data_IF_805400505831
#
_entry.id   IF_805400505831
#
_cell.length_a   1.000
_cell.length_b   1.000
_cell.length_c   1.000
_cell.angle_alpha   90.00
_cell.angle_beta   90.00
_cell.angle_gamma   90.00
#
_symmetry.space_group_name_H-M   'P 1'
#
loop_
_entity.id
_entity.type
_entity.pdbx_description
1 polymer ?
#
# COMPACT_ATOMS: atom_id res chain seq x y z
N UNK A 1 -40.32 3.73 -14.46
CA UNK A 1 -40.00 2.43 -13.45
C UNK A 1 -39.99 1.19 -13.72
N UNK A 2 -38.41 1.22 -14.35
CA UNK A 2 -38.21 -0.44 -14.36
C UNK A 2 -38.32 -1.20 -13.66
N UNK A 3 -38.81 -1.64 -13.05
CA UNK A 3 -38.97 -3.81 -12.03
C UNK A 3 -37.54 -4.15 -12.28
N UNK A 4 -36.02 -3.28 -11.66
CA UNK A 4 -35.41 -4.42 -11.38
C UNK A 4 -35.70 -4.98 -10.03
N UNK A 5 -36.33 -5.91 -10.42
CA UNK A 5 -36.07 -7.06 -9.51
C UNK A 5 -34.87 -7.92 -8.81
N UNK A 6 -35.20 -7.18 -7.70
CA UNK A 6 -33.44 -7.53 -6.43
C UNK A 6 -33.48 -9.24 -7.19
N UNK A 7 -32.40 -10.22 -7.29
CA UNK A 7 -32.26 -11.13 -7.60
C UNK A 7 -32.18 -11.68 -6.12
N UNK A 8 -32.79 -12.99 -6.13
CA UNK A 8 -33.38 -13.08 -4.40
C UNK A 8 -32.04 -13.32 -3.73
N UNK A 9 -31.19 -13.88 -2.72
CA UNK A 9 -30.24 -14.19 -2.26
C UNK A 9 -29.48 -15.59 -2.50
N UNK A 10 -30.95 -16.57 -2.83
CA UNK A 10 -30.67 -18.01 -3.23
C UNK A 10 -30.36 -17.75 -4.73
N UNK A 11 -30.95 -17.17 -5.79
CA UNK A 11 -30.55 -17.01 -7.23
C UNK A 11 -28.76 -16.05 -7.29
N UNK A 12 -28.63 -15.48 -6.67
CA UNK A 12 -27.32 -14.55 -6.53
C UNK A 12 -26.39 -15.98 -6.40
N UNK A 13 -26.57 -16.80 -5.24
CA UNK A 13 -25.82 -18.25 -4.70
C UNK A 13 -25.93 -19.04 -5.47
N UNK A 14 -26.79 -19.45 -6.16
CA UNK A 14 -27.02 -20.41 -7.39
C UNK A 14 -26.08 -20.09 -8.78
N UNK A 15 -26.42 -18.71 -9.33
CA UNK A 15 -24.94 -18.51 -10.03
C UNK A 15 -23.95 -18.30 -10.00
N UNK A 16 -23.32 -18.42 -8.69
CA UNK A 16 -21.63 -18.43 -8.39
C UNK A 16 -21.42 -19.91 -8.39
N UNK A 17 -22.83 -20.96 -7.74
CA UNK A 17 -22.15 -22.42 -7.36
C UNK A 17 -22.18 -22.63 -9.61
N UNK A 18 -22.88 -22.43 -10.11
CA UNK A 18 -22.71 -22.66 -11.55
C UNK A 18 -21.47 -21.99 -12.06
N UNK A 19 -21.17 -21.28 -11.77
CA UNK A 19 -19.86 -20.65 -12.29
C UNK A 19 -18.28 -21.06 -11.63
N UNK A 20 -18.60 -21.61 -10.63
CA UNK A 20 -17.59 -22.81 -9.45
C UNK A 20 -17.80 -23.35 -10.81
N UNK A 21 -18.70 -24.76 -10.78
CA UNK A 21 -18.64 -25.76 -11.27
C UNK A 21 -18.34 -25.57 -13.07
N UNK A 22 -18.46 -24.54 -13.96
CA UNK A 22 -17.85 -24.23 -15.25
C UNK A 22 -16.46 -24.38 -14.87
N UNK A 23 -15.57 -23.82 -14.42
CA UNK A 23 -14.25 -23.85 -14.04
C UNK A 23 -13.92 -24.78 -13.23
N UNK A 24 -14.58 -25.59 -12.49
CA UNK A 24 -14.20 -27.00 -12.16
C UNK A 24 -13.77 -27.89 -13.59
N UNK A 25 -14.92 -28.01 -14.16
CA UNK A 25 -15.29 -29.07 -15.29
C UNK A 25 -13.99 -28.26 -16.13
N UNK A 26 -13.37 -27.18 -15.98
CA UNK A 26 -12.05 -26.53 -16.82
C UNK A 26 -10.96 -27.51 -16.55
N UNK A 27 -10.09 -28.20 -17.41
CA UNK A 27 -8.71 -28.53 -16.77
C UNK A 27 -8.18 -27.50 -16.68
N UNK A 28 -7.63 -26.54 -15.72
CA UNK A 28 -7.02 -25.47 -15.27
C UNK A 28 -5.09 -26.18 -15.78
N UNK A 29 -5.00 -27.27 -15.48
CA UNK A 29 -3.52 -27.41 -15.96
C UNK A 29 -3.19 -27.76 -17.42
N UNK A 30 -4.36 -27.33 -18.46
CA UNK A 30 -3.71 -27.72 -19.78
C UNK A 30 -4.38 -26.86 -20.66
N UNK A 31 -4.41 -25.26 -20.22
CA UNK A 31 -5.19 -24.36 -21.17
C UNK A 31 -3.94 -23.89 -21.16
N UNK A 32 -3.57 -24.06 -22.82
CA UNK A 32 -2.56 -22.75 -23.68
C UNK A 32 -2.91 -21.59 -23.62
N UNK A 33 -1.95 -20.64 -23.12
CA UNK A 33 -2.37 -19.43 -23.56
C UNK A 33 -1.58 -19.30 -24.49
N UNK A 34 -2.10 -18.01 -25.33
CA UNK A 34 -1.60 -17.46 -26.71
C UNK A 34 -1.59 -15.95 -26.51
N UNK A 35 -0.79 -14.94 -27.18
CA UNK A 35 -0.69 -13.47 -27.13
C UNK A 35 -1.94 -12.95 -27.70
N UNK A 36 -2.77 -13.43 -28.43
CA UNK A 36 -4.16 -12.95 -28.48
C UNK A 36 -4.76 -12.66 -26.90
N UNK A 37 -5.21 -14.03 -26.19
CA UNK A 37 -5.50 -14.23 -25.17
C UNK A 37 -5.14 -12.95 -23.78
N UNK A 38 -4.50 -12.85 -23.78
CA UNK A 38 -3.27 -11.94 -23.17
C UNK A 38 -3.75 -10.60 -23.75
N UNK A 39 -4.35 -9.62 -24.79
CA UNK A 39 -4.90 -8.38 -24.76
C UNK A 39 -6.34 -8.39 -24.34
N UNK A 40 -6.13 -7.36 -23.08
CA UNK A 40 -7.07 -6.31 -22.73
C UNK A 40 -7.38 -5.05 -23.32
N UNK A 41 -9.14 -4.95 -24.06
CA UNK A 41 -9.20 -3.68 -25.18
C UNK A 41 -9.61 -2.59 -23.77
N UNK A 42 -9.10 -2.45 -22.58
CA UNK A 42 -9.78 -1.24 -21.87
C UNK A 42 -7.93 -0.95 -21.46
N UNK A 43 -7.18 -1.65 -21.70
CA UNK A 43 -5.90 -1.43 -21.12
C UNK A 43 -4.53 -1.29 -22.28
N UNK A 44 -5.01 -1.17 -23.29
CA UNK A 44 -3.98 -1.12 -24.89
C UNK A 44 -3.33 0.26 -24.31
N UNK A 45 -2.09 -0.12 -24.35
CA UNK A 45 -1.38 0.91 -24.04
C UNK A 45 -0.59 1.63 -25.68
N UNK A 46 -1.54 1.09 -27.00
CA UNK A 46 -1.09 1.94 -27.72
C UNK A 46 -2.01 2.68 -28.19
N UNK A 47 -2.98 2.84 -27.77
CA UNK A 47 -4.33 3.49 -27.69
C UNK A 47 -5.22 3.96 -26.50
N UNK A 48 -4.09 4.28 -25.66
CA UNK A 48 -4.60 4.55 -24.16
C UNK A 48 -5.46 5.90 -23.94
N UNK A 49 -6.86 5.70 -22.90
CA UNK A 49 -8.17 6.37 -22.76
C UNK A 49 -7.47 7.34 -21.97
N UNK A 50 -7.54 8.59 -22.32
CA UNK A 50 -7.45 9.88 -21.13
C UNK A 50 -8.60 10.10 -20.62
N UNK A 51 -8.25 9.84 -19.00
CA UNK A 51 -9.84 10.03 -18.13
C UNK A 51 -10.15 11.56 -18.34
N UNK A 52 -11.22 11.75 -18.33
CA UNK A 52 -11.77 13.31 -18.12
C UNK A 52 -12.43 13.42 -16.98
N UNK A 53 -12.69 14.88 -16.63
CA UNK A 53 -13.68 15.53 -15.61
C UNK A 53 -15.11 14.52 -15.59
N UNK A 54 -15.58 14.89 -16.37
CA UNK A 54 -17.02 14.32 -16.75
C UNK A 54 -17.31 13.03 -16.27
N UNK A 55 -16.51 11.97 -16.53
CA UNK A 55 -16.27 10.69 -16.34
C UNK A 55 -15.74 10.37 -14.70
N UNK A 56 -15.42 11.40 -13.89
CA UNK A 56 -15.21 11.17 -12.70
C UNK A 56 -16.42 11.31 -12.44
N UNK A 57 -16.53 12.89 -12.37
CA UNK A 57 -18.04 13.28 -11.96
C UNK A 57 -18.96 12.34 -12.06
N UNK A 58 -18.96 11.73 -13.15
CA UNK A 58 -20.39 10.70 -13.35
C UNK A 58 -19.57 9.09 -12.24
N UNK A 59 -19.01 8.80 -11.95
CA UNK A 59 -18.05 7.72 -11.13
C UNK A 59 -18.49 8.75 -9.73
N UNK A 60 -18.10 9.93 -9.05
CA UNK A 60 -18.34 10.12 -7.71
C UNK A 60 -20.42 10.37 -7.67
N UNK A 61 -20.84 10.61 -8.58
CA UNK A 61 -22.62 10.28 -8.29
C UNK A 61 -22.84 9.18 -8.57
N UNK A 62 -22.96 7.89 -9.19
CA UNK A 62 -22.31 6.83 -9.05
C UNK A 62 -22.24 5.87 -8.04
N UNK A 63 -21.64 6.03 -7.52
CA UNK A 63 -21.03 5.68 -6.04
C UNK A 63 -21.19 6.13 -4.67
N UNK A 64 -21.68 7.29 -4.82
CA UNK A 64 -22.03 8.24 -4.03
C UNK A 64 -23.19 7.57 -2.55
N UNK A 65 -23.65 6.94 -2.63
CA UNK A 65 -24.94 5.65 -2.04
C UNK A 65 -24.00 4.20 -1.42
N UNK A 66 -23.06 4.00 -1.61
CA UNK A 66 -22.40 2.64 -1.26
C UNK A 66 -20.97 2.90 -1.57
N UNK A 67 -20.33 3.57 -1.72
CA UNK A 67 -19.07 3.82 -0.93
C UNK A 67 -19.15 5.16 0.07
N UNK A 68 -18.90 5.03 1.39
CA UNK A 68 -18.76 6.37 2.44
C UNK A 68 -17.53 7.09 1.96
N UNK A 69 -18.00 8.54 2.09
CA UNK A 69 -17.10 9.68 2.10
C UNK A 69 -16.34 9.89 3.53
N UNK A 70 -15.25 9.06 3.12
CA UNK A 70 -14.42 9.45 4.65
C UNK A 70 -14.11 10.44 4.69
N UNK A 71 -13.40 10.68 6.01
CA UNK A 71 -13.17 12.44 6.80
C UNK A 71 -11.45 12.63 6.09
N UNK A 72 -11.11 13.74 5.89
CA UNK A 72 -10.00 14.35 5.54
C UNK A 72 -10.05 15.41 7.03
N UNK A 73 -9.10 15.18 8.07
CA UNK A 73 -9.11 15.59 9.17
C UNK A 73 -7.40 16.03 9.22
N UNK A 74 -7.69 17.76 9.84
CA UNK A 74 -5.82 18.13 10.54
C UNK A 74 -5.36 16.75 10.90
N UNK A 75 -3.90 17.15 11.09
CA UNK A 75 -3.25 15.67 11.39
C UNK A 75 -2.46 16.44 12.91
N UNK A 76 -2.47 16.02 14.05
CA UNK A 76 -1.60 16.19 15.07
C UNK A 76 0.12 16.49 14.32
N UNK A 77 0.42 16.21 13.42
CA UNK A 77 1.41 16.03 13.04
C UNK A 77 2.04 17.58 12.81
N UNK A 78 0.92 18.58 12.28
CA UNK A 78 1.39 19.73 11.78
C UNK A 78 2.47 20.68 12.02
N UNK A 79 2.31 20.81 13.26
CA UNK A 79 3.50 21.15 14.55
C UNK A 79 5.23 20.88 14.19
N UNK A 80 4.78 19.27 13.75
CA UNK A 80 6.47 18.78 13.97
C UNK A 80 6.72 18.99 12.58
N UNK A 81 5.92 18.49 11.40
CA UNK A 81 6.57 18.95 10.08
C UNK A 81 6.47 19.82 9.54
N UNK A 82 5.98 21.13 10.03
CA UNK A 82 6.07 22.62 9.88
C UNK A 82 5.24 22.79 8.40
N UNK A 83 3.74 21.60 8.20
CA UNK A 83 3.13 21.92 7.29
C UNK A 83 1.59 21.75 7.69
N UNK A 84 0.92 22.47 7.05
CA UNK A 84 -0.72 22.38 7.72
C UNK A 84 -0.79 20.42 6.87
N UNK A 85 -0.63 19.36 7.78
CA UNK A 85 -1.22 18.05 6.99
C UNK A 85 -3.14 18.09 7.58
N UNK A 86 -3.06 17.27 5.87
CA UNK A 86 -4.53 16.79 6.62
C UNK A 86 -4.22 15.34 5.60
N UNK A 87 -4.97 14.43 6.66
CA UNK A 87 -5.22 12.60 5.66
C UNK A 87 -6.39 12.80 5.18
N UNK A 88 -6.58 12.44 4.49
CA UNK A 88 -7.96 11.80 3.80
C UNK A 88 -8.02 10.01 3.98
N UNK A 89 -8.80 9.80 5.10
CA UNK A 89 -8.75 8.46 5.23
C UNK A 89 -9.24 7.62 5.12
N UNK A 90 -9.01 6.95 3.88
CA UNK A 90 -9.84 6.03 2.95
C UNK A 90 -9.58 4.39 3.66
N UNK A 91 -8.18 4.27 4.35
CA UNK A 91 -8.06 3.14 5.23
C UNK A 91 -9.40 2.61 6.28
N UNK A 92 -10.17 3.73 6.24
CA UNK A 92 -11.59 3.44 6.97
C UNK A 92 -12.44 3.22 5.91
N UNK A 93 -12.72 2.77 4.43
CA UNK A 93 -13.83 2.39 3.97
C UNK A 93 -14.08 0.50 4.19
N UNK A 94 -14.71 -0.17 4.38
CA UNK A 94 -15.16 -1.25 4.70
C UNK A 94 -14.32 -2.62 4.53
N UNK A 95 -13.33 -2.47 2.81
CA UNK A 95 -12.65 -3.40 2.79
C UNK A 95 -11.05 -2.78 2.97
N UNK A 96 -11.03 -1.97 3.56
CA UNK A 96 -9.57 -0.95 4.01
C UNK A 96 -8.98 -0.09 3.22
N UNK A 97 -9.34 0.05 2.05
CA UNK A 97 -8.60 0.86 1.34
C UNK A 97 -9.66 1.27 0.22
N UNK A 98 -9.38 2.44 -0.64
CA UNK A 98 -9.35 3.47 -2.06
C UNK A 98 -10.38 2.60 -2.74
N UNK A 99 -9.86 1.09 -3.34
CA UNK A 99 -9.95 0.48 -4.51
C UNK A 99 -11.61 0.08 -4.48
N UNK A 100 -12.43 0.48 -3.37
CA UNK A 100 -13.88 0.74 -3.17
C UNK A 100 -14.61 1.48 -4.30
N UNK A 101 -13.84 2.62 -4.66
CA UNK A 101 -14.43 3.61 -5.23
C UNK A 101 -14.08 2.92 -7.18
N UNK A 102 -13.07 3.01 -7.26
CA UNK A 102 -13.18 2.29 -8.82
C UNK A 102 -14.01 0.87 -8.51
N UNK A 103 -13.72 0.30 -7.86
CA UNK A 103 -14.18 -1.01 -7.51
C UNK A 103 -15.95 -0.96 -8.19
N UNK A 104 -16.37 -0.47 -7.39
CA UNK A 104 -18.13 -0.22 -7.24
C UNK A 104 -18.53 0.57 -8.51
N UNK A 105 -17.22 1.70 -8.74
CA UNK A 105 -17.69 2.31 -9.91
C UNK A 105 -17.96 1.67 -11.67
N UNK A 106 -16.88 0.56 -11.62
CA UNK A 106 -16.43 -0.61 -12.90
C UNK A 106 -17.77 -1.44 -12.70
N UNK A 107 -18.20 -1.93 -11.26
CA UNK A 107 -19.34 -2.96 -11.20
C UNK A 107 -20.81 -2.22 -11.91
N UNK A 108 -20.69 -0.59 -11.22
CA UNK A 108 -22.20 -0.22 -11.75
C UNK A 108 -22.16 0.11 -13.33
N UNK A 109 -21.26 0.21 -13.80
CA UNK A 109 -21.29 0.62 -15.46
C UNK A 109 -21.53 -0.75 -15.87
N UNK A 110 -21.42 -1.94 -15.52
CA UNK A 110 -21.77 -3.06 -16.68
C UNK A 110 -23.24 -3.24 -16.76
N UNK A 111 -23.12 -3.49 -18.30
CA UNK A 111 -24.66 -3.70 -18.71
C UNK A 111 -25.01 -4.98 -17.98
N UNK A 112 -26.23 -5.23 -18.28
CA UNK A 112 -27.11 -6.28 -17.57
C UNK A 112 -26.93 -7.56 -17.67
N UNK A 113 -26.10 -7.92 -19.54
CA UNK A 113 -25.54 -8.72 -19.86
C UNK A 113 -24.33 -9.51 -18.59
N UNK A 114 -23.46 -8.36 -18.68
CA UNK A 114 -22.15 -8.41 -17.78
C UNK A 114 -22.21 -8.52 -16.48
N UNK A 115 -23.49 -8.31 -16.44
CA UNK A 115 -23.47 -8.47 -14.78
C UNK A 115 -24.06 -9.35 -14.81
N UNK A 116 -24.84 -10.42 -15.11
CA UNK A 116 -25.12 -11.55 -15.68
C UNK A 116 -24.00 -13.31 -15.54
N UNK A 117 -22.95 -12.92 -16.56
CA UNK A 117 -21.93 -13.31 -16.81
C UNK A 117 -21.16 -13.42 -15.25
N UNK A 118 -20.77 -12.12 -14.97
CA UNK A 118 -19.85 -11.89 -13.84
C UNK A 118 -18.05 -11.47 -14.32
N UNK A 119 -17.83 -10.68 -13.42
CA UNK A 119 -16.19 -10.24 -13.54
C UNK A 119 -15.44 -11.06 -13.03
N UNK A 120 -13.88 -10.79 -13.95
CA UNK A 120 -13.12 -11.92 -13.30
C UNK A 120 -11.65 -10.55 -12.88
N UNK A 121 -10.88 -10.88 -12.13
CA UNK A 121 -9.96 -10.03 -11.95
C UNK A 121 -8.83 -10.95 -10.97
N UNK A 122 -7.45 -10.46 -11.39
CA UNK A 122 -6.25 -11.08 -11.09
C UNK A 122 -5.30 -9.98 -9.62
N UNK A 123 -5.62 -10.45 -8.69
CA UNK A 123 -4.72 -9.46 -7.51
C UNK A 123 -5.16 -10.20 -6.18
N UNK A 124 -4.04 -10.72 -5.13
CA UNK A 124 -4.25 -11.00 -4.12
C UNK A 124 -4.13 -9.66 -3.11
N UNK A 125 -4.86 -8.67 -3.08
CA UNK A 125 -5.08 -7.20 -2.23
C UNK A 125 -6.16 -6.72 -2.52
N UNK A 126 -6.17 -5.32 -2.17
CA UNK A 126 -6.82 -4.55 -2.08
C UNK A 126 -7.96 -4.43 -3.20
N UNK A 127 -7.47 -4.88 -4.17
CA UNK A 127 -8.52 -4.58 -5.92
C UNK A 127 -9.51 -5.95 -5.52
N UNK A 128 -8.73 -6.99 -5.12
CA UNK A 128 -9.82 -8.50 -4.76
C UNK A 128 -10.72 -8.15 -3.72
N UNK A 129 -10.44 -7.52 -2.77
CA UNK A 129 -10.86 -7.53 -1.87
C UNK A 129 -12.49 -6.28 -2.23
N UNK A 130 -12.24 -4.91 -2.61
CA UNK A 130 -13.41 -4.20 -2.93
C UNK A 130 -14.07 -4.58 -4.10
N UNK A 131 -13.62 -5.24 -5.46
CA UNK A 131 -14.39 -6.17 -6.15
C UNK A 131 -15.44 -7.27 -5.41
N UNK A 132 -14.46 -8.30 -4.69
CA UNK A 132 -15.29 -9.35 -4.16
C UNK A 132 -16.30 -8.43 -3.11
N UNK A 133 -16.44 -7.28 -2.99
CA UNK A 133 -17.30 -7.01 -1.62
C UNK A 133 -18.41 -6.21 -1.92
N UNK A 134 -17.97 -5.69 -3.35
CA UNK A 134 -19.31 -4.83 -4.24
C UNK A 134 -20.09 -5.54 -5.01
N UNK A 135 -19.34 -6.68 -5.79
CA UNK A 135 -19.76 -7.62 -6.39
C UNK A 135 -20.77 -8.45 -5.63
N UNK A 136 -20.66 -8.82 -4.36
CA UNK A 136 -21.78 -9.18 -3.52
C UNK A 136 -22.69 -8.30 -3.32
N UNK A 137 -22.67 -6.89 -2.95
CA UNK A 137 -23.41 -6.49 -2.64
C UNK A 137 -24.31 -5.82 -3.93
N UNK A 138 -23.83 -6.06 -5.42
CA UNK A 138 -24.44 -5.88 -6.45
C UNK A 138 -25.11 -7.09 -7.04
N UNK A 139 -25.09 -8.45 -6.66
CA UNK A 139 -25.39 -9.45 -7.21
C UNK A 139 -24.77 -10.01 -8.48
N UNK A 140 -23.44 -9.77 -8.42
CA UNK A 140 -22.38 -9.67 -9.10
C UNK A 140 -21.40 -10.48 -8.79
N UNK A 141 -21.86 -12.17 -9.90
CA UNK A 141 -20.42 -13.13 -10.27
C UNK A 141 -19.23 -12.66 -9.59
N UNK A 142 -17.83 -12.84 -8.86
CA UNK A 142 -16.78 -12.55 -9.03
C UNK A 142 -15.45 -13.49 -8.48
N UNK A 143 -15.02 -13.54 -10.24
CA UNK A 143 -13.92 -14.70 -9.90
C UNK A 143 -12.78 -13.84 -9.86
N UNK A 144 -11.60 -14.20 -8.93
CA UNK A 144 -10.52 -13.98 -8.28
C UNK A 144 -9.31 -15.03 -8.38
N UNK A 145 -8.34 -14.47 -9.50
CA UNK A 145 -7.12 -15.22 -9.30
C UNK A 145 -6.02 -14.34 -8.65
N UNK A 146 -5.82 -15.52 -7.97
CA UNK A 146 -5.01 -15.08 -6.52
C UNK A 146 -3.09 -16.38 -7.11
N UNK A 147 -2.16 -15.80 -7.02
CA UNK A 147 -0.44 -16.71 -6.99
C UNK A 147 -1.08 -17.52 -5.33
N UNK A 148 -0.14 -18.89 -5.80
CA UNK A 148 -0.07 -19.67 -4.65
C UNK A 148 0.39 -19.44 -3.70
N UNK A 149 0.94 -18.62 -3.57
CA UNK A 149 1.68 -17.64 -2.19
C UNK A 149 1.09 -16.63 -1.40
N UNK A 150 -0.19 -16.14 -2.05
CA UNK A 150 -1.18 -15.55 -1.69
C UNK A 150 -1.56 -15.79 0.25
N UNK A 151 -1.48 -14.51 0.55
CA UNK A 151 -1.79 -14.67 2.29
C UNK A 151 -2.91 -15.52 2.37
N UNK A 152 -2.82 -16.27 3.59
CA UNK A 152 -4.63 -17.01 3.73
C UNK A 152 -5.32 -16.04 3.86
N UNK A 153 -5.06 -15.30 4.86
CA UNK A 153 -6.20 -14.26 5.54
C UNK A 153 -6.64 -13.41 4.04
N UNK A 154 -6.59 -13.24 3.21
CA UNK A 154 -7.16 -12.59 1.72
C UNK A 154 -7.49 -13.34 1.25
N UNK A 155 -7.11 -14.77 0.88
CA UNK A 155 -7.87 -15.88 0.48
C UNK A 155 -9.57 -15.78 1.16
N UNK A 156 -9.41 -15.94 2.48
CA UNK A 156 -10.84 -16.41 3.03
C UNK A 156 -11.52 -15.05 3.10
N UNK A 157 -10.86 -14.06 3.47
CA UNK A 157 -11.75 -12.61 3.07
C UNK A 157 -12.37 -12.31 1.61
N UNK A 158 -12.02 -12.76 0.22
CA UNK A 158 -12.66 -12.86 -0.58
C UNK A 158 -13.75 -13.67 -0.73
N UNK A 159 -13.51 -15.10 0.21
CA UNK A 159 -14.18 -16.52 0.23
C UNK A 159 -15.64 -15.89 0.88
N UNK A 160 -15.60 -14.86 2.21
CA UNK A 160 -16.37 -14.65 2.92
C UNK A 160 -17.28 -13.85 2.45
N UNK A 161 -17.29 -12.94 1.44
CA UNK A 161 -18.17 -12.31 0.32
C UNK A 161 -18.56 -13.08 -1.04
N UNK A 162 -18.08 -14.38 -0.76
CA UNK A 162 -19.02 -15.72 -1.54
C UNK A 162 -17.81 -15.39 -3.10
N UNK A 163 -16.85 -14.43 -3.29
CA UNK A 163 -16.43 -15.00 -4.67
C UNK A 163 -16.06 -16.10 -5.02
N UNK A 164 -15.71 -16.63 -6.05
CA UNK A 164 -15.01 -17.86 -6.51
C UNK A 164 -13.57 -17.78 -6.83
N UNK A 165 -12.71 -18.20 -5.69
CA UNK A 165 -11.08 -18.33 -6.00
C UNK A 165 -10.02 -19.28 -6.23
N UNK A 166 -9.18 -18.75 -7.32
CA UNK A 166 -8.57 -19.85 -8.69
C UNK A 166 -6.83 -19.26 -7.57
N UNK A 167 -6.74 -20.12 -7.03
CA UNK A 167 -5.01 -20.19 -7.07
C UNK A 167 -4.05 -20.55 -8.02
N UNK A 168 -3.65 -19.74 -8.80
CA UNK A 168 -2.76 -20.38 -9.98
C UNK A 168 -1.58 -19.33 -10.31
N UNK A 169 -1.05 -19.54 -10.46
CA UNK A 169 0.24 -18.73 -10.92
C UNK A 169 1.23 -18.80 -9.87
N UNK A 170 2.58 -18.44 -10.39
CA UNK A 170 3.83 -18.74 -9.32
C UNK A 170 3.54 -17.13 -8.67
N UNK A 171 3.43 -16.09 -9.49
CA UNK A 171 3.73 -14.83 -9.38
C UNK A 171 2.10 -13.91 -9.70
N UNK A 172 1.80 -12.97 -9.61
CA UNK A 172 0.84 -12.10 -9.58
C UNK A 172 0.92 -11.78 -11.72
N UNK A 173 1.99 -11.64 -11.94
CA UNK A 173 1.78 -11.88 -13.61
C UNK A 173 1.58 -13.14 -14.60
N UNK A 174 1.24 -14.14 -13.49
CA UNK A 174 1.09 -15.50 -14.36
C UNK A 174 -0.49 -15.78 -13.78
N UNK A 175 -0.59 -14.92 -12.63
CA UNK A 175 -2.56 -14.85 -12.39
C UNK A 175 -3.14 -14.38 -13.52
N UNK A 176 -2.20 -12.84 -13.59
CA UNK A 176 -2.97 -12.25 -14.88
C UNK A 176 -3.04 -12.74 -15.74
N UNK A 177 -2.34 -13.55 -16.67
CA UNK A 177 -2.34 -14.50 -17.92
C UNK A 177 -3.33 -15.23 -17.98
N UNK A 178 -3.21 -16.27 -16.58
CA UNK A 178 -4.72 -17.12 -16.42
C UNK A 178 -5.60 -16.48 -16.45
N UNK A 179 -5.88 -15.42 -15.60
CA UNK A 179 -7.65 -14.56 -15.43
C UNK A 179 -8.08 -14.07 -17.06
N UNK A 180 -6.72 -13.50 -17.75
CA UNK A 180 -7.26 -13.26 -18.94
C UNK A 180 -7.79 -14.07 -20.01
N UNK A 181 -7.11 -15.56 -19.98
CA UNK A 181 -7.54 -16.44 -21.07
C UNK A 181 -9.03 -16.71 -19.93
N UNK A 182 -9.01 -17.31 -18.86
CA UNK A 182 -10.27 -17.02 -18.19
C UNK A 182 -11.68 -16.35 -18.39
N UNK A 183 -11.32 -15.03 -18.83
CA UNK A 183 -12.30 -14.37 -19.13
C UNK A 183 -12.72 -14.62 -20.60
N UNK A 184 -11.88 -14.75 -21.48
CA UNK A 184 -12.48 -14.99 -22.80
C UNK A 184 -13.29 -16.17 -23.02
N UNK A 185 -12.43 -17.94 -21.91
CA UNK A 185 -13.50 -18.75 -22.24
C UNK A 185 -14.90 -18.98 -21.10
N UNK A 186 -14.94 -18.42 -20.46
CA UNK A 186 -15.96 -17.92 -19.90
C UNK A 186 -16.99 -16.89 -20.21
N UNK A 187 -16.73 -15.67 -20.74
CA UNK A 187 -17.20 -14.41 -21.18
C UNK A 187 -17.07 -13.36 -20.01
N UNK A 188 -16.35 -13.70 -19.02
CA UNK A 188 -16.40 -12.41 -17.77
C UNK A 188 -15.39 -11.51 -18.08
N UNK A 189 -16.28 -10.22 -17.19
CA UNK A 189 -15.80 -9.35 -18.02
C UNK A 189 -14.10 -9.20 -17.08
N UNK A 190 -13.13 -9.02 -17.61
CA UNK A 190 -11.61 -8.87 -16.89
C UNK A 190 -11.72 -7.57 -16.39
N UNK A 191 -11.34 -7.33 -14.85
CA UNK A 191 -11.07 -6.22 -14.01
C UNK A 191 -9.73 -5.36 -14.04
N UNK A 192 -9.07 -5.04 -14.73
CA UNK A 192 -7.39 -4.49 -14.42
C UNK A 192 -7.90 -3.23 -13.15
N UNK A 193 -7.58 -3.62 -12.18
CA UNK A 193 -7.55 -3.05 -10.74
C UNK A 193 -6.53 -1.19 -10.71
N UNK A 194 -6.12 -1.46 -11.51
CA UNK A 194 -5.26 0.40 -11.71
C UNK A 194 -5.33 1.06 -13.02
N UNK A 195 -5.77 0.17 -14.12
CA UNK A 195 -5.65 0.83 -15.59
C UNK A 195 -6.92 1.18 -16.53
N UNK A 196 -8.18 0.28 -15.68
CA UNK A 196 -8.97 0.45 -16.48
C UNK A 196 -9.33 1.84 -16.43
N UNK A 197 -10.41 2.43 -17.11
CA UNK A 197 -10.89 3.72 -17.43
C UNK A 197 -11.89 4.25 -16.00
N UNK A 198 -12.49 2.87 -15.77
CA UNK A 198 -13.72 3.29 -15.02
C UNK A 198 -13.21 2.66 -13.65
N UNK A 199 -11.93 2.18 -13.51
CA UNK A 199 -11.63 2.17 -12.36
C UNK A 199 -11.23 3.61 -11.52
N UNK A 200 -10.04 4.00 -12.77
CA UNK A 200 -9.16 5.78 -12.51
C UNK A 200 -10.51 6.64 -12.35
N UNK A 201 -11.70 6.55 -13.05
CA UNK A 201 -12.54 7.52 -12.89
C UNK A 201 -13.26 7.27 -11.28
N UNK A 202 -13.09 6.12 -10.93
CA UNK A 202 -13.63 5.96 -9.30
C UNK A 202 -13.00 6.28 -8.07
N UNK A 203 -11.56 6.14 -8.76
CA UNK A 203 -10.56 6.63 -7.59
C UNK A 203 -10.47 8.06 -7.61
N UNK A 204 -10.64 8.81 -9.03
CA UNK A 204 -10.70 10.61 -8.93
C UNK A 204 -11.78 10.94 -7.85
N UNK A 205 -12.86 10.25 -7.54
CA UNK A 205 -13.82 10.81 -6.48
C UNK A 205 -12.99 11.07 -5.21
N UNK A 206 -11.98 10.60 -5.10
CA UNK A 206 -10.76 10.91 -3.80
C UNK A 206 -10.69 12.17 -3.90
N UNK A 207 -10.21 12.91 -5.01
CA UNK A 207 -9.93 14.21 -5.34
C UNK A 207 -11.12 15.52 -5.08
N UNK A 208 -12.59 14.48 -5.83
CA UNK A 208 -13.69 16.11 -5.40
C UNK A 208 -13.87 16.12 -4.21
N UNK A 209 -13.67 14.67 -3.25
CA UNK A 209 -13.65 14.85 -1.55
C UNK A 209 -12.78 15.01 -0.86
N UNK A 210 -11.72 15.40 -1.50
CA UNK A 210 -10.04 16.39 -1.02
C UNK A 210 -10.38 17.64 -1.10
N UNK A 211 -10.86 18.25 -2.03
CA UNK A 211 -11.34 19.62 -2.72
C UNK A 211 -12.58 20.34 -1.96
N UNK A 212 -13.43 19.04 -1.87
CA UNK A 212 -14.90 19.93 -1.04
C UNK A 212 -14.57 20.10 0.68
N UNK A 213 -13.74 19.07 1.04
CA UNK A 213 -12.96 19.15 2.24
C UNK A 213 -12.21 19.87 3.54
N UNK A 214 -10.97 20.23 2.25
CA UNK A 214 -10.31 21.16 2.22
C UNK A 214 -10.08 21.99 0.73
N UNK A 215 -11.32 22.98 1.25
CA UNK A 215 -11.09 23.88 -0.55
C UNK A 215 -10.02 24.88 -0.55
N UNK A 216 -9.16 24.75 0.09
CA UNK A 216 -7.49 26.06 0.19
C UNK A 216 -6.50 25.25 0.16
N UNK A 217 -6.58 23.90 -0.07
CA UNK A 217 -5.50 22.86 -0.31
C UNK A 217 -4.31 23.66 -1.02
N UNK A 218 -2.61 23.40 -0.98
CA UNK A 218 -1.98 23.86 -1.56
C UNK A 218 -1.31 22.43 -2.68
N UNK A 219 -1.22 21.13 -2.05
CA UNK A 219 -0.87 20.32 -2.57
C UNK A 219 -1.46 18.63 -2.09
N UNK A 220 -1.53 17.82 -2.98
CA UNK A 220 -2.12 16.30 -2.62
C UNK A 220 -0.62 15.31 -3.02
N UNK A 221 -0.24 14.57 -2.15
CA UNK A 221 0.86 13.86 -2.52
C UNK A 221 0.19 12.55 -2.29
N UNK A 222 0.20 11.91 -3.42
CA UNK A 222 -0.70 10.77 -3.68
C UNK A 222 0.32 9.58 -3.64
N UNK A 223 0.07 8.15 -3.00
CA UNK A 223 0.89 7.24 -3.19
C UNK A 223 0.44 6.35 -4.46
N UNK A 224 1.94 6.32 -5.34
CA UNK A 224 1.53 5.54 -7.01
C UNK A 224 1.89 4.31 -6.77
N UNK A 225 1.51 3.26 -7.64
CA UNK A 225 2.11 2.20 -8.10
C UNK A 225 2.04 2.20 -9.90
N UNK A 226 0.48 1.38 -10.13
CA UNK A 226 0.18 1.54 -11.53
C UNK A 226 -0.48 2.72 -11.60
N UNK A 227 -0.56 3.68 -11.28
CA UNK A 227 -0.87 5.40 -11.43
C UNK A 227 -2.22 5.16 -10.97
N UNK A 228 -2.94 4.36 -11.15
CA UNK A 228 -4.46 4.87 -11.27
C UNK A 228 -5.52 5.46 -9.88
N UNK A 229 -4.94 5.54 -9.06
CA UNK A 229 -5.15 6.66 -7.92
C UNK A 229 -4.48 7.84 -8.53
N UNK A 230 -3.47 7.89 -8.74
CA UNK A 230 -2.73 9.55 -9.34
C UNK A 230 -3.68 10.45 -10.06
N UNK A 231 -3.88 9.10 -11.32
CA UNK A 231 -4.80 9.41 -12.40
C UNK A 231 -5.73 10.14 -12.16
N UNK A 232 -6.67 10.00 -11.45
CA UNK A 232 -7.83 9.64 -11.25
C UNK A 232 -8.09 11.12 -10.13
N UNK A 233 -7.33 11.85 -9.46
CA UNK A 233 -6.69 12.87 -8.24
C UNK A 233 -6.29 13.49 -9.05
N UNK A 234 -5.21 13.56 -9.92
CA UNK A 234 -4.65 14.68 -10.95
C UNK A 234 -5.85 15.49 -11.55
N UNK A 235 -6.98 14.27 -12.57
CA UNK A 235 -7.66 14.86 -13.41
C UNK A 235 -8.63 16.10 -12.61
N UNK A 236 -9.03 14.69 -11.14
CA UNK A 236 -10.44 15.76 -10.55
C UNK A 236 -9.52 17.15 -9.79
N UNK A 237 -8.35 17.45 -9.53
CA UNK A 237 -7.54 18.57 -8.91
C UNK A 237 -7.76 19.43 -9.96
N UNK A 238 -6.89 19.27 -10.79
CA UNK A 238 -6.12 20.36 -11.75
C UNK A 238 -7.21 20.81 -12.76
N UNK A 239 -8.72 20.03 -13.07
CA UNK A 239 -9.88 20.37 -13.39
C UNK A 239 -10.58 21.47 -12.46
N UNK A 240 -10.65 21.54 -11.33
CA UNK A 240 -11.12 22.21 -10.40
C UNK A 240 -10.30 23.72 -10.33
N UNK A 241 -9.26 23.40 -9.78
CA UNK A 241 -8.15 23.90 -9.44
C UNK A 241 -6.47 23.62 -10.28
N UNK A 242 -6.10 24.30 -11.09
CA UNK A 242 -4.82 23.65 -12.03
C UNK A 242 -3.92 24.22 -10.83
N UNK A 243 -3.81 25.43 -9.98
CA UNK A 243 -2.71 25.54 -9.13
C UNK A 243 -2.65 24.72 -7.90
N UNK A 244 -3.60 23.60 -7.06
CA UNK A 244 -3.05 22.71 -6.55
C UNK A 244 -1.94 22.03 -6.94
N UNK A 245 -1.07 21.52 -6.18
CA UNK A 245 0.33 20.51 -6.81
C UNK A 245 -0.19 19.10 -6.51
N UNK A 246 -0.06 18.26 -7.61
CA UNK A 246 -0.07 16.97 -7.05
C UNK A 246 0.60 16.16 -7.54
N UNK A 247 1.21 15.59 -7.00
CA UNK A 247 2.64 14.79 -6.43
C UNK A 247 2.64 13.10 -6.03
N UNK A 248 3.29 12.84 -6.76
CA UNK A 248 3.46 11.39 -6.85
C UNK A 248 4.24 10.91 -6.32
N UNK A 249 4.17 9.84 -5.33
CA UNK A 249 4.67 9.32 -3.92
C UNK A 249 4.82 7.97 -4.24
N UNK A 250 6.44 7.80 -4.32
CA UNK A 250 6.89 6.06 -4.66
C UNK A 250 7.32 5.23 -3.70
N UNK A 251 7.59 3.75 -3.72
CA UNK A 251 8.75 3.90 -2.78
C UNK A 251 10.15 3.12 -3.79
N UNK A 252 10.98 3.65 -3.48
CA UNK A 252 12.55 3.76 -4.09
C UNK A 252 13.04 2.16 -4.44
N UNK A 253 12.24 1.64 -3.78
CA UNK A 253 11.79 -0.40 -4.55
C UNK A 253 11.11 -0.67 -5.53
N UNK A 254 10.20 0.45 -5.49
CA UNK A 254 9.51 -0.02 -6.88
C UNK A 254 9.27 1.61 -7.30
N UNK A 255 10.23 1.83 -8.18
CA UNK A 255 9.85 3.55 -9.12
C UNK A 255 9.61 3.52 -10.23
N UNK A 256 8.33 2.90 -10.13
CA UNK A 256 8.21 2.69 -11.97
C UNK A 256 7.11 3.78 -12.67
N UNK A 257 6.50 4.88 -11.80
CA UNK A 257 6.06 5.86 -12.76
C UNK A 257 7.57 6.89 -12.87
N UNK A 258 8.07 7.18 -11.50
CA UNK A 258 9.29 7.70 -12.03
C UNK A 258 10.37 7.53 -13.11
N UNK A 259 10.53 6.56 -13.12
CA UNK A 259 11.39 5.95 -14.51
C UNK A 259 10.69 5.83 -15.57
N UNK A 260 9.21 5.73 -15.46
CA UNK A 260 8.40 6.19 -16.85
C UNK A 260 8.42 6.94 -17.10
N UNK A 261 8.10 8.49 -16.33
CA UNK A 261 8.45 9.37 -16.53
C UNK A 261 10.08 10.00 -16.80
N UNK A 262 10.76 9.69 -16.50
CA UNK A 262 12.07 9.78 -17.03
C UNK A 262 11.94 9.35 -19.04
N UNK A 263 11.64 8.17 -19.21
CA UNK A 263 11.76 7.29 -20.37
C UNK A 263 10.75 8.39 -21.33
N UNK A 264 9.62 8.59 -20.81
CA UNK A 264 8.69 10.02 -21.59
C UNK A 264 7.38 8.67 -22.11
N UNK A 265 7.56 7.48 -21.44
CA UNK A 265 6.40 6.60 -21.34
C UNK A 265 6.54 5.23 -20.58
N UNK A 266 5.61 4.27 -19.93
CA UNK A 266 5.57 3.44 -19.36
C UNK A 266 6.71 1.89 -19.66
N UNK A 267 7.38 2.32 -19.17
CA UNK A 267 8.41 1.05 -19.06
C UNK A 267 7.98 -0.37 -18.00
N UNK A 268 8.99 -1.17 -18.27
CA UNK A 268 9.31 -2.19 -16.92
C UNK A 268 10.00 -2.14 -16.60
N UNK A 269 9.73 -2.05 -14.59
CA UNK A 269 11.12 -1.21 -14.05
C UNK A 269 11.02 -2.53 -12.39
N UNK A 270 12.08 -3.23 -12.42
CA UNK A 270 12.24 -4.53 -11.14
C UNK A 270 11.99 -4.07 -9.78
N UNK A 271 11.07 -4.33 -9.66
CA UNK A 271 10.76 -3.96 -8.06
C UNK A 271 11.25 -5.15 -7.09
N UNK A 272 11.57 -4.38 -6.16
CA UNK A 272 12.23 -5.15 -4.84
C UNK A 272 11.32 -5.32 -3.76
N UNK A 273 11.45 -6.28 -2.79
CA UNK A 273 10.80 -6.11 -1.70
C UNK A 273 10.77 -4.48 -0.67
N UNK A 274 9.45 -4.32 -0.86
CA UNK A 274 8.81 -3.21 0.01
C UNK A 274 7.78 -3.24 0.81
N UNK A 275 7.86 -2.38 1.80
CA UNK A 275 6.66 -2.15 3.39
C UNK A 275 5.51 -1.73 2.62
N UNK A 276 5.79 -1.08 1.04
CA UNK A 276 4.96 -0.79 0.38
C UNK A 276 4.20 -1.71 -0.74
N UNK A 277 3.67 -3.00 -0.28
CA UNK A 277 3.46 -3.65 -1.16
C UNK A 277 2.37 -3.59 -2.39
N UNK A 278 1.69 -2.58 -2.14
CA UNK A 278 0.24 -1.53 -3.07
C UNK A 278 1.02 -0.96 -4.34
N UNK A 279 2.04 -0.89 -3.93
CA UNK A 279 2.86 0.11 -4.83
C UNK A 279 3.62 -0.51 -5.43
N UNK A 280 4.37 -2.13 -5.17
CA UNK A 280 5.05 -2.28 -6.58
C UNK A 280 4.55 -2.90 -7.40
N UNK A 281 4.32 -2.17 -8.47
CA UNK A 281 3.71 -2.55 -9.71
C UNK A 281 4.82 -2.33 -10.92
N UNK A 282 5.23 -3.12 -11.41
CA UNK A 282 6.49 -3.18 -12.32
C UNK A 282 6.38 -2.51 -13.70
N UNK A 283 5.17 -2.23 -14.23
CA UNK A 283 5.01 -1.73 -14.81
C UNK A 283 3.60 -0.57 -14.77
N UNK A 284 4.05 0.80 -14.80
CA UNK A 284 2.17 1.82 -14.76
C UNK A 284 1.50 1.60 -16.16
N UNK A 285 0.28 1.62 -15.53
CA UNK A 285 -0.60 1.25 -16.70
C UNK A 285 -0.94 2.80 -17.56
N UNK A 286 -1.18 2.01 -18.82
CA UNK A 286 -0.82 2.72 -20.37
C UNK A 286 -1.67 4.08 -19.83
N UNK A 287 -3.01 3.95 -19.41
CA UNK A 287 -4.25 4.98 -19.58
C UNK A 287 -3.52 5.92 -18.33
N UNK A 288 -3.51 5.32 -17.18
CA UNK A 288 -2.84 5.56 -15.81
C UNK A 288 -1.86 6.66 -16.21
N UNK A 289 -0.97 6.57 -16.52
CA UNK A 289 0.27 7.59 -17.09
C UNK A 289 -0.06 8.54 -18.12
N UNK A 290 -0.67 8.17 -19.46
CA UNK A 290 -1.15 8.83 -20.32
C UNK A 290 -2.12 10.18 -19.88
N UNK A 291 -2.55 9.76 -18.56
CA UNK A 291 -3.75 10.88 -18.07
C UNK A 291 -2.70 11.63 -17.16
N UNK A 292 -2.43 10.81 -16.09
CA UNK A 292 -1.48 11.71 -15.04
C UNK A 292 -0.13 12.06 -15.39
N UNK A 293 0.73 11.89 -16.45
CA UNK A 293 1.81 12.43 -16.84
C UNK A 293 2.20 14.15 -16.75
N UNK A 294 0.95 14.26 -17.94
CA UNK A 294 0.90 15.92 -18.24
C UNK A 294 0.12 16.68 -17.16
N UNK A 295 -0.03 16.17 -15.75
CA UNK A 295 -1.13 16.67 -15.08
C UNK A 295 -0.78 16.76 -13.80
N UNK A 296 0.58 16.12 -13.16
CA UNK A 296 1.55 16.03 -12.15
C UNK A 296 2.49 17.05 -11.94
N UNK A 297 3.04 17.66 -10.69
CA UNK A 297 3.80 18.59 -10.78
C UNK A 297 5.00 17.93 -10.31
N UNK A 298 5.20 16.90 -9.29
CA UNK A 298 7.02 16.52 -9.26
C UNK A 298 6.26 14.48 -8.48
N UNK A 299 7.24 13.60 -9.12
CA UNK A 299 7.77 12.39 -8.74
C UNK A 299 8.49 12.32 -7.56
N UNK A 300 8.56 11.74 -6.60
CA UNK A 300 9.32 11.62 -5.08
C UNK A 300 9.24 9.83 -4.84
N UNK A 301 10.24 9.72 -4.88
CA UNK A 301 10.64 8.26 -4.14
C UNK A 301 11.48 8.32 -2.30
N UNK A 302 10.83 7.37 -1.59
CA UNK A 302 10.59 7.58 -0.50
C UNK A 302 11.61 6.09 0.05
N UNK A 303 12.40 5.97 0.85
CA UNK A 303 12.83 4.79 1.45
C UNK A 303 12.71 4.24 2.80
N UNK A 304 12.19 2.67 2.52
CA UNK A 304 11.79 1.69 3.05
C UNK A 304 12.01 2.19 4.78
N UNK A 305 13.01 2.77 5.29
CA UNK A 305 13.51 3.67 6.66
C UNK A 305 12.34 4.42 6.79
N UNK A 306 11.68 5.47 6.11
CA UNK A 306 10.94 6.41 6.26
C UNK A 306 9.32 6.12 6.09
N UNK A 307 9.28 5.05 5.58
CA UNK A 307 7.81 4.42 4.99
C UNK A 307 7.68 3.64 6.89
N UNK A 308 8.34 3.26 7.51
CA UNK A 308 8.69 2.36 8.37
C UNK A 308 8.14 3.58 9.78
N UNK A 309 8.97 4.51 9.55
CA UNK A 309 8.93 5.60 10.79
C UNK A 309 7.24 6.38 10.14
N UNK A 310 6.84 6.24 9.39
CA UNK A 310 5.58 7.16 8.52
C UNK A 310 4.57 6.06 9.47
N UNK A 311 4.55 4.49 9.49
CA UNK A 311 3.52 3.86 9.82
C UNK A 311 3.82 3.94 12.03
N UNK A 312 4.46 4.27 12.13
CA UNK A 312 5.24 4.26 13.63
C UNK A 312 4.73 5.74 14.24
N UNK A 313 4.65 6.67 13.36
CA UNK A 313 3.85 7.64 13.98
C UNK A 313 2.32 7.79 13.78
N UNK A 314 1.83 7.47 12.69
CA UNK A 314 0.42 7.10 12.84
C UNK A 314 0.13 6.57 13.84
N UNK A 315 0.38 5.52 13.99
CA UNK A 315 0.19 4.72 14.98
C UNK A 315 0.07 5.40 16.56
N UNK A 316 1.48 5.83 16.64
CA UNK A 316 1.77 6.73 17.44
C UNK A 316 0.74 8.36 18.16
N UNK A 317 0.81 9.01 16.96
CA UNK A 317 -0.02 10.29 16.96
C UNK A 317 -1.30 10.52 16.67
N UNK A 318 -1.52 9.40 14.95
CA UNK A 318 -3.32 9.16 14.78
C UNK A 318 -3.93 8.13 15.68
N UNK A 319 -3.48 7.27 16.15
CA UNK A 319 -3.91 5.81 16.12
C UNK A 319 -4.26 5.34 15.34
N UNK A 320 -3.90 5.15 14.09
CA UNK A 320 -4.18 4.94 12.60
C UNK A 320 -3.04 3.71 12.56
N UNK A 321 -3.48 2.35 12.05
CA UNK A 321 -3.56 1.20 11.43
C UNK A 321 -3.10 1.75 9.64
N UNK A 322 -2.07 1.82 9.60
CA UNK A 322 -2.34 2.06 7.72
C UNK A 322 -0.94 1.40 7.30
N UNK A 323 -1.35 0.72 5.96
CA UNK A 323 -0.71 0.06 5.22
C UNK A 323 0.77 0.77 5.07
N UNK A 324 1.91 0.46 4.24
CA UNK A 324 3.20 1.37 3.86
C UNK A 324 2.57 1.73 2.76
N UNK A 325 1.84 1.17 2.09
CA UNK A 325 0.95 1.63 0.66
C UNK A 325 0.79 3.42 0.78
N UNK A 326 -0.38 3.22 1.96
CA UNK A 326 -1.05 4.22 2.83
C UNK A 326 0.07 5.25 3.38
N UNK A 327 0.89 4.96 3.93
CA UNK A 327 1.81 5.49 4.58
C UNK A 327 2.89 6.80 3.73
N UNK A 328 2.79 6.42 2.58
CA UNK A 328 4.07 6.42 1.99
C UNK A 328 4.09 8.05 1.65
N UNK A 329 2.78 8.53 1.45
CA UNK A 329 2.98 10.54 1.21
C UNK A 329 3.95 10.87 2.75
N UNK A 330 3.21 10.62 3.87
CA UNK A 330 3.18 11.17 5.42
C UNK A 330 5.46 10.99 5.17
N UNK A 331 5.28 9.54 4.65
CA UNK A 331 7.04 9.16 4.61
C UNK A 331 7.94 10.06 3.66
N UNK A 332 7.27 10.83 3.05
CA UNK A 332 7.91 11.70 1.63
C UNK A 332 7.82 13.14 3.00
N UNK A 333 6.97 13.21 3.64
CA UNK A 333 7.23 14.80 4.63
C UNK A 333 8.70 14.47 5.38
N UNK A 334 8.29 13.40 5.74
CA UNK A 334 9.00 13.24 6.80
C UNK A 334 10.47 12.85 6.29
N UNK A 335 10.84 12.29 5.23
CA UNK A 335 12.29 12.40 4.82
C UNK A 335 12.58 13.63 4.32
N UNK A 336 11.92 14.68 4.12
CA UNK A 336 12.44 16.24 4.30
C UNK A 336 12.48 16.26 2.53
N UNK A 337 11.88 15.47 1.48
CA UNK A 337 11.44 15.30 -0.07
C UNK A 337 11.46 16.89 -0.27
N UNK A 338 10.12 17.06 0.38
CA UNK A 338 9.23 18.08 -0.38
C UNK A 338 9.15 19.44 0.65
N UNK A 339 10.86 19.94 1.14
CA UNK A 339 10.88 21.44 1.25
C UNK A 339 10.01 22.88 1.47
N UNK A 340 10.02 22.74 -0.10
CA UNK A 340 8.92 23.82 -0.32
C UNK A 340 7.55 23.70 -0.10
N UNK A 341 6.60 22.92 0.53
CA UNK A 341 5.73 22.71 1.22
C UNK A 341 5.73 23.30 2.51
N UNK A 342 6.72 23.67 3.44
CA UNK A 342 6.75 24.29 4.26
C UNK A 342 5.76 25.40 4.67
N UNK A 343 4.64 25.24 5.59
CA UNK A 343 4.21 26.83 6.14
C UNK A 343 2.52 26.44 4.81
N UNK A 344 2.69 25.34 3.87
CA UNK A 344 1.49 25.08 3.31
C UNK A 344 0.30 23.69 3.87
N UNK A 345 -1.11 23.69 3.13
CA UNK A 345 -1.99 23.14 3.38
C UNK A 345 -1.26 21.84 2.76
N UNK A 346 -1.00 20.86 3.24
CA UNK A 346 -0.96 19.37 2.21
C UNK A 346 -2.04 18.22 2.77
N UNK A 347 -2.68 17.82 1.76
CA UNK A 347 -3.51 16.74 2.07
C UNK A 347 -2.43 15.61 1.41
N UNK A 348 -2.97 14.26 2.86
CA UNK A 348 -2.60 12.95 2.57
C UNK A 348 -3.25 12.07 2.29
N UNK A 349 -3.80 11.48 0.95
CA UNK A 349 -4.70 10.12 1.03
C UNK A 349 -3.63 9.35 1.92
N UNK A 350 -4.11 8.61 3.32
CA UNK A 350 -4.31 7.17 4.51
C UNK A 350 -5.08 6.08 2.90
N UNK A 351 -4.50 5.80 2.08
CA UNK A 351 -4.60 5.03 0.96
C UNK A 351 -5.38 3.67 1.16
N UNK A 352 -4.82 2.80 2.18
CA UNK A 352 -5.28 1.82 2.75
C UNK A 352 -4.69 1.47 4.13
N UNK A 353 -5.09 0.16 4.46
CA UNK A 353 -5.04 -0.37 5.96
C UNK A 353 -4.98 -2.12 6.35
N UNK A 354 -4.79 -2.54 5.43
CA UNK A 354 -4.66 -4.07 5.03
C UNK A 354 -3.18 -4.52 5.25
N UNK A 355 -2.77 -3.93 6.59
CA UNK A 355 -1.38 -4.60 6.63
C UNK A 355 -1.27 -6.03 7.75
N UNK A 356 -0.91 -6.66 7.44
CA UNK A 356 -0.40 -8.17 8.15
C UNK A 356 -0.04 -7.89 9.43
N UNK A 357 -0.73 -8.24 10.69
CA UNK A 357 -0.63 -8.26 11.74
C UNK A 357 0.93 -8.01 12.17
N UNK A 358 1.96 -9.45 11.40
CA UNK A 358 2.85 -10.30 11.42
C UNK A 358 3.82 -8.92 11.24
N UNK A 359 3.55 -8.41 9.91
CA UNK A 359 4.44 -7.53 9.26
C UNK A 359 4.11 -6.26 9.91
N UNK A 360 3.29 -5.62 10.73
CA UNK A 360 2.60 -4.62 11.45
C UNK A 360 3.85 -4.33 12.90
N UNK A 361 4.00 -5.87 13.58
CA UNK A 361 4.56 -6.18 14.58
C UNK A 361 6.63 -5.57 14.40
N UNK A 362 6.44 -6.15 13.09
CA UNK A 362 8.50 -6.11 12.38
C UNK A 362 8.31 -4.44 12.19
N UNK A 363 7.48 -3.84 11.15
CA UNK A 363 7.92 -2.41 11.05
C UNK A 363 7.41 -1.72 12.01
N UNK A 364 7.09 -1.20 13.18
CA UNK A 364 6.77 -1.33 14.43
C UNK A 364 8.45 -1.17 15.02
N UNK A 365 8.92 -2.18 15.52
CA UNK A 365 10.23 -2.53 15.93
C UNK A 365 11.16 -2.07 14.85
N UNK A 366 11.29 -1.99 13.41
CA UNK A 366 12.03 -1.24 12.29
C UNK A 366 12.03 0.41 12.72
N UNK A 367 10.87 0.49 12.67
CA UNK A 367 10.50 2.14 12.75
C UNK A 367 11.21 2.58 14.18
N UNK A 368 10.93 1.73 14.88
CA UNK A 368 11.85 2.30 16.38
C UNK A 368 13.45 2.46 16.29
N UNK A 369 14.03 1.14 15.60
CA UNK A 369 15.48 1.32 15.19
C UNK A 369 15.86 2.32 14.19
N UNK A 370 15.00 2.91 13.43
CA UNK A 370 15.48 3.71 12.31
C UNK A 370 14.65 5.50 12.94
N UNK A 371 13.75 5.43 14.39
CA UNK A 371 13.87 6.67 15.10
C UNK A 371 14.97 6.65 16.42
N UNK A 372 16.03 5.67 16.09
CA UNK A 372 16.97 5.67 17.00
C UNK A 372 16.09 5.48 18.48
N UNK A 373 15.24 4.85 18.86
CA UNK A 373 14.72 4.52 20.15
C UNK A 373 14.75 3.07 20.62
N UNK A 374 15.39 2.18 19.66
CA UNK A 374 15.97 1.02 20.23
C UNK A 374 17.73 1.14 19.38
N UNK A 375 18.66 0.63 20.22
CA UNK A 375 20.00 0.99 20.40
C UNK A 375 20.81 -0.88 20.55
N UNK A 376 21.49 -1.13 19.44
CA UNK A 376 22.01 -2.40 19.25
C UNK A 376 23.75 -2.35 19.59
N UNK A 377 23.87 -2.99 20.85
CA UNK A 377 25.18 -2.54 20.87
C UNK A 377 26.07 -4.07 21.01
N UNK A 378 27.23 -4.40 20.64
CA UNK A 378 28.57 -5.37 21.18
C UNK A 378 29.38 -4.42 22.12
N UNK A 379 29.42 -5.49 23.30
CA UNK A 379 30.61 -5.28 24.16
C UNK A 379 31.17 -6.11 24.59
N UNK A 380 32.53 -5.89 25.60
CA UNK A 380 33.03 -6.96 26.06
C UNK A 380 33.01 -7.03 27.33
N UNK A 381 32.61 -7.57 28.35
CA UNK A 381 32.94 -7.67 29.55
C UNK A 381 33.87 -8.65 30.00
N UNK A 382 34.35 -8.69 31.31
CA UNK A 382 35.09 -9.99 31.91
C UNK A 382 33.93 -10.79 32.44
N UNK A 383 34.37 -12.37 32.16
CA UNK A 383 33.65 -13.45 33.09
C UNK A 383 33.83 -13.82 34.01
N UNK A 384 33.48 -12.77 35.23
CA UNK A 384 33.55 -12.78 36.64
C UNK A 384 32.30 -12.56 37.03
N UNK A 385 31.94 -12.92 38.34
CA UNK A 385 30.61 -12.62 38.91
C UNK A 385 30.54 -11.20 39.80
N UNK A 386 29.36 -10.83 38.87
CA UNK A 386 29.56 -9.72 38.94
C UNK A 386 29.44 -8.56 37.82
N UNK A 387 29.98 -8.98 36.71
CA UNK A 387 30.20 -7.83 35.64
C UNK A 387 28.97 -7.73 35.07
N UNK A 388 27.97 -8.71 34.30
CA UNK A 388 26.77 -8.17 34.38
C UNK A 388 25.79 -7.71 34.94
N UNK A 389 25.74 -7.72 36.77
CA UNK A 389 24.88 -6.72 37.25
C UNK A 389 25.63 -5.39 37.43
N UNK A 390 26.53 -5.32 36.75
CA UNK A 390 27.46 -3.99 37.23
C UNK A 390 26.89 -3.01 35.62
N UNK A 391 27.00 -3.95 34.48
CA UNK A 391 26.63 -3.70 32.59
C UNK A 391 24.54 -3.00 33.24
N UNK A 392 24.25 -4.34 33.73
CA UNK A 392 22.59 -3.75 33.47
C UNK A 392 22.40 -2.63 34.27
N UNK A 393 23.25 -2.61 35.31
CA UNK A 393 22.95 -1.22 36.65
C UNK A 393 23.79 -0.07 36.04
N UNK A 394 25.05 -0.18 34.69
CA UNK A 394 24.96 1.17 34.14
C UNK A 394 23.62 1.76 33.00
N UNK A 395 23.19 0.46 32.46
CA UNK A 395 21.73 0.63 31.32
C UNK A 395 20.89 1.57 32.01
N UNK A 396 20.72 0.79 33.37
CA UNK A 396 19.66 1.42 33.99
C UNK A 396 19.68 2.41 34.86
N UNK A 397 20.93 3.08 35.17
CA UNK A 397 21.25 4.14 35.65
C UNK A 397 21.28 5.44 34.61
N UNK A 398 21.26 4.90 33.37
CA UNK A 398 21.36 5.58 32.20
C UNK A 398 20.16 5.67 31.68
N UNK A 399 19.25 4.99 32.32
CA UNK A 399 17.54 5.08 32.04
C UNK A 399 17.24 4.50 30.61
N UNK A 400 18.08 3.51 30.47
CA UNK A 400 17.82 2.34 29.32
C UNK A 400 17.21 1.18 29.71
N UNK A 401 16.53 0.40 28.57
CA UNK A 401 15.75 -1.09 29.43
C UNK A 401 16.30 -2.08 28.42
N UNK A 402 16.54 -2.66 28.98
CA UNK A 402 17.09 -3.98 28.34
C UNK A 402 16.14 -5.19 27.64
N UNK A 403 15.64 -4.96 26.33
CA UNK A 403 15.07 -5.62 25.42
C UNK A 403 15.38 -6.84 25.17
N UNK A 404 16.43 -7.18 25.20
CA UNK A 404 17.33 -8.59 24.80
C UNK A 404 19.01 -8.71 24.88
N UNK A 405 19.20 -9.73 25.60
CA UNK A 405 20.67 -9.91 26.09
C UNK A 405 21.05 -11.29 25.62
N UNK A 406 22.33 -11.49 24.77
CA UNK A 406 23.02 -12.65 24.14
C UNK A 406 24.65 -12.72 24.60
N UNK A 407 24.61 -13.76 24.96
CA UNK A 407 26.09 -13.44 25.52
C UNK A 407 26.83 -14.79 25.31
N UNK A 408 28.02 -14.73 23.90
CA UNK A 408 28.89 -15.35 23.22
C UNK A 408 30.24 -15.43 23.60
N UNK A 409 30.76 -16.77 24.00
CA UNK A 409 31.71 -17.56 24.85
C UNK A 409 32.89 -17.95 23.78
N UNK A 410 32.68 -18.76 22.88
CA UNK A 410 32.94 -20.02 22.29
C UNK A 410 34.07 -19.33 21.16
N UNK A 411 33.72 -18.46 20.51
CA UNK A 411 34.27 -17.50 19.26
C UNK A 411 35.01 -16.76 19.62
N UNK A 412 35.07 -15.99 20.87
CA UNK A 412 36.39 -15.44 21.33
C UNK A 412 37.57 -15.76 21.47
N UNK A 413 38.44 -15.54 20.31
CA UNK A 413 39.86 -15.95 19.70
C UNK A 413 40.95 -15.13 20.62
N UNK A 414 40.20 -14.08 21.34
CA UNK A 414 41.49 -13.22 21.72
C UNK A 414 41.83 -12.67 23.26
N UNK A 415 40.85 -13.45 23.85
CA UNK A 415 40.67 -13.27 25.81
C UNK A 415 39.84 -14.56 26.25
N UNK A 416 40.35 -15.10 27.24
CA UNK A 416 39.32 -16.65 27.67
C UNK A 416 38.82 -15.82 29.06
N UNK A 417 38.78 -14.95 29.23
CA UNK A 417 38.30 -14.23 30.94
C UNK A 417 37.42 -13.26 30.64
N UNK A 418 37.10 -12.78 28.88
CA UNK A 418 36.52 -12.34 28.60
C UNK A 418 35.08 -13.06 28.04
N UNK A 419 33.82 -12.21 27.83
CA UNK A 419 32.50 -12.60 27.19
C UNK A 419 31.95 -11.19 26.53
N UNK A 420 31.67 -11.84 24.98
CA UNK A 420 31.14 -10.83 24.29
C UNK A 420 29.44 -10.75 23.90
N UNK A 421 29.09 -9.67 25.17
CA UNK A 421 27.62 -9.15 25.18
C UNK A 421 27.01 -8.34 23.92
N UNK A 422 26.61 -9.04 23.26
CA UNK A 422 25.16 -8.26 22.63
C UNK A 422 23.84 -7.84 23.26
N UNK A 423 23.50 -6.26 23.26
CA UNK A 423 22.64 -6.01 24.30
C UNK A 423 21.37 -5.56 22.80
N UNK A 424 20.47 -5.16 23.17
CA UNK A 424 19.55 -4.43 22.41
C UNK A 424 18.42 -3.71 23.78
N UNK A 425 19.05 -2.22 23.51
CA UNK A 425 18.34 -1.45 24.47
C UNK A 425 17.40 -0.43 24.14
N UNK A 426 16.02 -0.22 25.19
CA UNK A 426 15.42 0.60 24.53
C UNK A 426 15.66 2.41 24.87
N UNK A 427 15.68 3.07 24.20
CA UNK A 427 15.86 4.45 24.60
C UNK A 427 14.50 5.58 24.48
N UNK A 428 14.59 6.60 25.10
CA UNK A 428 13.07 7.62 24.41
C UNK A 428 13.06 8.40 23.36
N UNK A 429 14.01 8.57 23.16
CA UNK A 429 14.36 9.68 21.98
C UNK A 429 15.82 9.54 21.53
N UNK A 430 16.21 10.26 20.55
CA UNK A 430 17.42 9.95 20.00
C UNK A 430 18.18 10.68 20.61
N UNK A 431 18.07 12.16 21.10
CA UNK A 431 19.33 13.18 22.66
C UNK A 431 19.55 11.54 23.58
N UNK A 432 18.39 10.70 23.80
CA UNK A 432 19.10 10.17 25.12
C UNK A 432 19.82 8.66 24.47
N UNK A 433 19.21 8.57 23.05
CA UNK A 433 20.19 7.53 22.44
C UNK A 433 21.60 8.07 22.55
N UNK A 434 21.79 8.91 21.96
CA UNK A 434 23.39 9.51 21.93
C UNK A 434 24.13 9.72 23.70
N UNK A 435 23.22 10.30 24.40
CA UNK A 435 23.44 10.26 25.96
C UNK A 435 23.95 8.38 26.31
N UNK A 436 23.42 7.71 25.69
CA UNK A 436 23.37 6.12 26.35
C UNK A 436 24.74 6.22 25.12
N UNK A 437 25.03 6.08 24.40
CA UNK A 437 25.91 5.56 23.51
C UNK A 437 27.31 6.14 24.32
N UNK A 438 27.15 7.77 24.42
CA UNK A 438 28.37 8.03 25.17
C UNK A 438 28.73 7.77 26.42
N UNK A 439 27.61 7.31 27.53
CA UNK A 439 28.01 6.66 28.53
C UNK A 439 28.96 5.04 28.73
N UNK A 440 27.91 4.33 27.62
CA UNK A 440 28.59 3.17 27.49
C UNK A 440 29.85 3.03 26.64
N UNK A 441 30.06 4.19 25.97
CA UNK A 441 31.64 4.31 25.24
C UNK A 441 32.88 4.59 26.23
N UNK A 442 32.23 5.42 27.32
CA UNK A 442 33.02 6.11 28.31
C UNK A 442 33.45 4.55 29.48
N UNK A 443 32.82 3.79 29.41
CA UNK A 443 32.35 2.54 30.49
C UNK A 443 33.53 1.51 29.80
N UNK A 444 33.44 1.29 28.76
CA UNK A 444 33.90 -0.30 28.31
C UNK A 444 34.60 -0.12 26.54
N UNK A 445 35.94 -0.19 26.79
CA UNK A 445 37.04 -0.24 25.70
C UNK A 445 36.26 -1.08 24.62
N UNK A 446 36.00 -2.30 24.79
CA UNK A 446 35.51 -3.01 23.48
C UNK A 446 34.19 -2.57 22.79
N UNK A 447 33.73 -1.62 22.59
CA UNK A 447 32.27 -1.04 21.90
C UNK A 447 32.04 -1.19 20.65
N UNK A 448 31.01 -1.97 19.53
CA UNK A 448 30.54 -1.49 18.30
C UNK A 448 29.31 -1.44 18.82
N UNK A 449 28.60 -0.21 17.86
CA UNK A 449 27.26 0.12 17.76
C UNK A 449 26.60 -0.96 16.70
N UNK A 450 25.79 -1.13 16.25
CA UNK A 450 25.05 -1.59 15.04
C UNK A 450 25.20 -0.17 13.89
N UNK A 451 24.82 1.13 14.19
CA UNK A 451 24.98 2.32 13.40
C UNK A 451 26.22 2.21 12.75
N UNK A 452 27.51 1.74 13.48
CA UNK A 452 28.67 1.72 13.06
C UNK A 452 29.27 0.47 12.17
N UNK A 453 28.74 -0.64 12.20
CA UNK A 453 28.81 -1.05 11.15
C UNK A 453 28.39 -1.16 9.88
N UNK A 454 29.10 -2.02 8.94
CA UNK A 454 28.85 -1.23 7.68
C UNK A 454 27.66 -2.33 6.49
#
# INVERSE_FOLDING_TARGET
MLDERLLSDADLQQRQRDLENQIKDIDLLTIEITEEDLYDEWCDPKSPHILTFEEISAAAYRIKYGVDKTPCTPSHMSKITGMELYFKKDFLLHTGSFKERGARNTLMTLSAYEKAQGVIAASAGNHALAMCYHGQQLGIPVVVVMPRHAPIMKVNNCKSFGAVIIIKGNDLAESKRFALKLSRLLGLRYVNGFDHPHILAGQGSLGLEVLDQVPDVDAILVPTGGGGLLAGVAVAVKSVNPRVQVISVESECAPGFYEATKAGHPIYTECKSTLADGLAVPMVGGNAYATAAPLIDKVVCVSEEYISIAILRLVEMEKAVVEGAGAAGLAAVLQGLLPELKGKKVVIPLCGGNIDTTVLGRVLERGLVADKRLLKVWLTVSDRPGSLAQMCKLFSSAGASVKDIYHERAWLKSDMFSVQIQVVLEVRDSDHADEVTKIISEHYDKVKFHQDLP
#
